data_IF_474194212937
#
_entry.id   IF_474194212937
#
_cell.length_a   1.000
_cell.length_b   1.000
_cell.length_c   1.000
_cell.angle_alpha   90.00
_cell.angle_beta   90.00
_cell.angle_gamma   90.00
#
_symmetry.space_group_name_H-M   'P 1'
#
loop_
_entity.id
_entity.type
_entity.pdbx_description
1 polymer ?
#
# COMPACT_ATOMS: atom_id res chain seq x y z
N UNK A 1 5.11 -10.79 11.18
CA UNK A 1 4.67 -9.95 9.95
C UNK A 1 2.75 -9.40 10.38
N UNK A 2 2.63 -10.23 11.84
CA UNK A 2 1.02 -10.22 12.37
C UNK A 2 0.51 -9.56 13.05
N UNK A 3 1.75 -8.94 14.25
CA UNK A 3 0.80 -7.70 14.67
C UNK A 3 0.49 -6.37 14.69
N UNK A 4 0.97 -5.79 13.17
CA UNK A 4 0.15 -4.37 12.43
C UNK A 4 -0.92 -5.05 12.52
N UNK A 5 -1.51 -6.31 11.96
CA UNK A 5 -2.73 -6.25 11.48
C UNK A 5 -3.99 -6.68 12.53
N UNK A 6 -3.10 -7.12 13.23
CA UNK A 6 -3.54 -7.37 15.14
C UNK A 6 -4.30 -6.24 15.65
N UNK A 7 -3.36 -5.28 15.35
CA UNK A 7 -3.65 -3.66 15.77
C UNK A 7 -4.53 -2.99 14.92
N UNK A 8 -4.62 -3.10 13.52
CA UNK A 8 -5.72 -2.64 13.02
C UNK A 8 -6.74 -3.57 12.95
N UNK A 9 -6.74 -4.70 13.20
CA UNK A 9 -8.09 -5.67 13.54
C UNK A 9 -8.63 -5.01 15.08
N UNK A 10 -8.08 -4.47 16.03
CA UNK A 10 -8.73 -4.09 17.77
C UNK A 10 -9.32 -2.59 17.24
N UNK A 11 -8.55 -1.84 16.55
CA UNK A 11 -9.04 -0.72 15.91
C UNK A 11 -10.01 -0.50 15.01
N UNK A 12 -10.83 -1.67 14.61
CA UNK A 12 -11.76 -2.09 13.97
C UNK A 12 -11.63 -1.62 12.58
N UNK A 13 -10.40 -1.29 11.65
CA UNK A 13 -9.63 -0.83 10.11
C UNK A 13 -9.71 -1.81 9.78
N UNK A 14 -9.72 -3.25 10.11
CA UNK A 14 -10.07 -4.49 9.72
C UNK A 14 -10.91 -5.38 9.93
N UNK A 15 -11.10 -6.68 8.91
CA UNK A 15 -12.23 -7.99 9.81
C UNK A 15 -10.48 -8.95 8.79
N UNK A 16 -10.97 -10.06 9.55
CA UNK A 16 -10.60 -11.27 8.98
C UNK A 16 -11.61 -11.93 8.46
N UNK A 17 -11.58 -12.90 7.66
CA UNK A 17 -12.63 -14.08 6.93
C UNK A 17 -11.65 -14.33 6.97
N UNK A 18 -12.37 -16.12 7.57
CA UNK A 18 -11.77 -17.03 6.71
C UNK A 18 -12.14 -17.28 5.43
N UNK A 19 -10.95 -18.02 4.89
CA UNK A 19 -11.17 -18.38 2.80
C UNK A 19 -12.20 -19.14 3.09
N UNK A 20 -13.30 -19.41 2.34
CA UNK A 20 -14.32 -20.36 1.93
C UNK A 20 -14.03 -21.72 1.60
N UNK A 21 -12.74 -22.14 1.03
CA UNK A 21 -12.12 -23.25 0.63
C UNK A 21 -11.08 -24.02 0.91
N UNK A 22 -9.99 -23.09 1.29
CA UNK A 22 -8.96 -23.08 1.99
C UNK A 22 -8.88 -22.71 3.65
N UNK A 23 -9.18 -23.16 4.75
CA UNK A 23 -8.60 -23.28 6.18
C UNK A 23 -7.37 -22.17 6.52
N UNK A 24 -6.32 -22.57 5.82
CA UNK A 24 -5.77 -22.10 6.11
C UNK A 24 -5.18 -20.57 5.04
N UNK A 25 -6.30 -20.32 4.78
CA UNK A 25 -5.95 -18.39 4.46
C UNK A 25 -6.94 -17.98 5.01
N UNK A 26 -6.42 -16.61 5.51
CA UNK A 26 -7.45 -15.46 5.99
C UNK A 26 -7.33 -14.48 4.91
N UNK A 27 -8.47 -13.81 4.64
CA UNK A 27 -8.78 -12.38 3.79
C UNK A 27 -8.97 -11.52 4.85
N UNK A 28 -8.32 -10.78 4.43
CA UNK A 28 -8.55 -8.85 5.24
C UNK A 28 -9.63 -8.29 4.42
N UNK A 29 -10.55 -7.75 5.44
CA UNK A 29 -11.28 -6.54 4.26
C UNK A 29 -10.87 -5.64 5.28
N UNK A 30 -10.72 -4.83 4.49
CA UNK A 30 -10.86 -3.07 5.17
C UNK A 30 -12.32 -2.68 5.56
N UNK A 31 -12.44 -1.94 6.66
CA UNK A 31 -13.54 -1.19 6.89
C UNK A 31 -13.57 -0.13 6.15
N UNK A 32 -14.39 -0.24 4.73
CA UNK A 32 -14.37 1.08 3.79
C UNK A 32 -14.59 2.49 4.57
N UNK A 33 -15.56 2.32 5.64
CA UNK A 33 -16.24 3.62 5.81
C UNK A 33 -15.35 4.58 6.68
N UNK A 34 -14.79 3.18 8.06
CA UNK A 34 -14.17 4.06 8.61
C UNK A 34 -12.35 4.68 7.86
N UNK A 35 -12.08 3.60 6.93
CA UNK A 35 -10.72 4.21 6.24
C UNK A 35 -11.17 5.67 5.36
N UNK A 36 -12.63 6.13 4.80
CA UNK A 36 -12.60 6.86 4.72
C UNK A 36 -12.83 7.97 5.34
N UNK A 37 -13.63 7.64 6.55
CA UNK A 37 -13.86 9.08 7.40
C UNK A 37 -12.35 9.48 8.20
N UNK A 38 -11.47 8.43 8.69
CA UNK A 38 -10.91 8.60 9.65
C UNK A 38 -8.90 8.63 9.03
N UNK A 39 -9.12 7.97 7.92
CA UNK A 39 -7.66 7.46 6.93
C UNK A 39 -7.83 9.07 6.07
N UNK A 40 -8.51 8.88 5.52
CA UNK A 40 -8.88 9.86 3.91
C UNK A 40 -8.73 11.36 4.21
N UNK A 41 -8.85 12.14 5.69
CA UNK A 41 -8.92 13.26 5.77
C UNK A 41 -7.28 13.54 6.17
N UNK A 42 -6.45 12.51 7.21
CA UNK A 42 -5.40 12.74 7.42
C UNK A 42 -4.02 12.87 6.00
N UNK A 43 -4.62 12.08 5.07
CA UNK A 43 -3.79 12.04 3.75
C UNK A 43 -4.28 13.00 3.24
N UNK A 44 -5.25 13.45 3.03
CA UNK A 44 -5.61 14.38 2.10
C UNK A 44 -4.64 15.61 1.86
N UNK A 45 -4.68 16.16 2.68
CA UNK A 45 -3.27 17.36 2.32
C UNK A 45 -1.59 16.80 1.70
N UNK A 46 -1.75 15.80 2.33
CA UNK A 46 -0.54 15.05 1.74
C UNK A 46 -0.45 14.69 -0.07
N UNK A 47 -1.49 14.21 -0.24
CA UNK A 47 -2.21 13.80 -1.72
C UNK A 47 -2.03 14.94 -2.27
N UNK A 48 -2.67 15.79 -1.95
CA UNK A 48 -2.63 17.33 -2.49
C UNK A 48 -1.50 17.79 -2.63
N UNK A 49 -0.68 17.69 -2.08
CA UNK A 49 0.67 18.28 -2.05
C UNK A 49 1.92 17.59 -3.06
N UNK A 50 1.36 16.30 -3.08
CA UNK A 50 2.14 15.09 -4.04
C UNK A 50 1.40 15.62 -5.32
N UNK A 51 -0.13 15.27 -5.56
CA UNK A 51 -0.47 16.15 -6.84
C UNK A 51 0.09 17.49 -7.31
N UNK A 52 0.17 18.36 -7.02
CA UNK A 52 0.65 19.34 -6.96
C UNK A 52 1.75 19.30 -7.61
N UNK A 53 2.99 18.88 -6.98
CA UNK A 53 4.30 18.53 -7.24
C UNK A 53 4.53 17.47 -8.51
N UNK A 54 3.77 16.62 -8.58
CA UNK A 54 3.20 15.61 -10.19
C UNK A 54 2.99 16.65 -11.22
N UNK A 55 1.90 17.48 -11.17
CA UNK A 55 1.12 18.35 -12.44
C UNK A 55 2.38 19.14 -12.81
N UNK A 56 3.36 19.57 -12.10
CA UNK A 56 4.83 20.34 -12.84
C UNK A 56 5.34 19.40 -14.00
N UNK A 57 5.36 18.47 -14.09
CA UNK A 57 5.55 17.47 -15.16
C UNK A 57 4.59 17.16 -16.35
N UNK A 58 5.85 17.07 -17.33
CA UNK A 58 4.57 16.66 -18.64
C UNK A 58 4.48 15.01 -18.69
N UNK A 59 3.49 14.48 -19.56
CA UNK A 59 3.23 12.53 -18.95
C UNK A 59 4.56 12.10 -19.29
N UNK A 60 5.42 12.79 -20.41
CA UNK A 60 6.89 11.64 -21.14
C UNK A 60 7.66 12.04 -20.04
N UNK A 61 7.75 13.21 -19.10
CA UNK A 61 8.61 13.05 -17.69
C UNK A 61 8.15 12.24 -16.82
N UNK A 62 7.08 12.54 -16.40
CA UNK A 62 6.42 11.24 -15.43
C UNK A 62 6.73 9.46 -15.76
N UNK A 63 6.30 9.66 -17.06
CA UNK A 63 6.63 8.09 -17.45
C UNK A 63 8.21 7.87 -17.24
N UNK A 64 8.88 8.84 -17.89
CA UNK A 64 10.44 8.69 -17.48
C UNK A 64 11.04 8.41 -15.73
N UNK A 65 10.08 9.26 -14.79
CA UNK A 65 10.42 8.83 -13.59
C UNK A 65 9.43 7.69 -13.18
N UNK A 66 8.85 7.27 -13.59
CA UNK A 66 8.00 5.94 -13.47
C UNK A 66 8.82 4.93 -13.86
N UNK A 67 9.48 4.84 -14.87
CA UNK A 67 10.06 4.17 -15.23
C UNK A 67 11.53 3.14 -14.58
N UNK A 68 11.90 4.75 -14.57
CA UNK A 68 13.44 4.99 -13.15
C UNK A 68 12.50 4.34 -12.11
N UNK A 69 11.96 4.82 -11.36
CA UNK A 69 11.33 4.07 -10.24
C UNK A 69 11.42 2.67 -10.52
N UNK A 70 10.60 1.79 -10.90
CA UNK A 70 10.12 0.42 -11.63
C UNK A 70 11.43 -0.35 -11.45
N UNK A 71 13.18 0.60 -12.38
CA UNK A 71 14.17 -0.47 -12.25
C UNK A 71 14.78 0.06 -11.19
N UNK A 72 14.65 0.89 -10.35
CA UNK A 72 15.27 0.74 -9.19
C UNK A 72 14.39 -0.20 -7.91
N UNK A 73 13.42 -0.60 -8.00
CA UNK A 73 12.45 -1.46 -7.38
C UNK A 73 13.28 -2.67 -7.83
N UNK A 74 13.29 -3.08 -8.93
CA UNK A 74 14.24 -4.42 -9.58
C UNK A 74 15.20 -4.48 -8.62
N UNK A 75 16.09 -3.62 -9.10
CA UNK A 75 17.31 -3.75 -8.49
C UNK A 75 17.37 -3.73 -7.18
N UNK A 76 16.20 -3.53 -6.09
CA UNK A 76 16.45 -4.23 -4.71
C UNK A 76 15.99 -5.43 -4.81
N UNK A 77 15.03 -5.58 -5.18
CA UNK A 77 14.36 -7.67 -5.14
C UNK A 77 15.83 -8.08 -5.59
N UNK A 78 16.32 -7.73 -7.04
CA UNK A 78 17.54 -9.01 -6.77
C UNK A 78 18.42 -8.83 -5.83
N UNK A 79 18.91 -7.39 -5.03
CA UNK A 79 19.34 -7.17 -4.26
C UNK A 79 19.40 -8.15 -2.84
N UNK A 80 18.25 -7.82 -2.53
CA UNK A 80 17.60 -7.97 -1.01
C UNK A 80 16.32 -9.30 -1.21
N UNK A 81 16.08 -9.74 -2.55
CA UNK A 81 15.50 -11.49 -2.21
C UNK A 81 16.07 -12.10 -1.63
N UNK A 82 15.47 -13.29 -1.36
CA UNK A 82 15.27 -14.40 -0.30
C UNK A 82 16.78 -15.08 -0.75
N UNK A 83 18.19 -14.46 0.41
CA UNK A 83 18.83 -15.45 0.59
C UNK A 83 18.97 -17.05 0.33
N UNK A 84 18.62 -17.40 -0.80
CA UNK A 84 18.65 -18.87 -0.18
C UNK A 84 19.66 -19.42 -0.01
N UNK A 85 19.77 -20.08 1.66
CA UNK A 85 20.86 -20.80 2.02
C UNK A 85 20.05 -21.63 2.83
#
# INVERSE_FOLDING_TARGET
>A
MTGLIDRLEKAEFVTRVRHATDRRRVLIHLNDARARADIAPLYGPLLGTWRRALSAYTVEELTLITDFLARVEEGFDQALGPQEG
#
